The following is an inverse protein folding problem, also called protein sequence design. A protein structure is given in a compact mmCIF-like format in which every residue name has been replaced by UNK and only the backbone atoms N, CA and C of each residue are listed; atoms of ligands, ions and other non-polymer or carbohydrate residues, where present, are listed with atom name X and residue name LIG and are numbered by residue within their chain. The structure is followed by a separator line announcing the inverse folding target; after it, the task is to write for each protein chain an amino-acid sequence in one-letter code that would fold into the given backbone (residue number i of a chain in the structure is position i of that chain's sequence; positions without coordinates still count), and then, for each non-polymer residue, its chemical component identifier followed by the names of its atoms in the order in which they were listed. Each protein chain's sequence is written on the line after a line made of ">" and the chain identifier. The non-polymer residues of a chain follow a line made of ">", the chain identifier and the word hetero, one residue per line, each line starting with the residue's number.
data_IF_820943407728
#
_entry.id   IF_820943407728
#
_cell.length_a   1.000
_cell.length_b   1.000
_cell.length_c   1.000
_cell.angle_alpha   90.00
_cell.angle_beta   90.00
_cell.angle_gamma   90.00
#
_symmetry.space_group_name_H-M   'P 1'
#
loop_
_entity.id
_entity.type
_entity.pdbx_description
1 polymer ?
#
# COMPACT_ATOMS: atom_id res chain seq x y z
N UNK A 1 -10.29 14.01 -11.86
CA UNK A 1 -11.06 12.95 -11.04
C UNK A 1 -11.85 12.16 -11.62
N UNK A 2 -12.00 11.94 -13.02
CA UNK A 2 -12.11 10.93 -13.96
C UNK A 2 -11.60 9.54 -13.76
N UNK A 3 -11.99 8.54 -13.34
CA UNK A 3 -11.77 6.82 -13.41
C UNK A 3 -12.14 7.01 -15.19
N UNK A 4 -10.29 6.40 -15.76
CA UNK A 4 -9.80 5.96 -16.74
C UNK A 4 -9.96 4.28 -16.82
N UNK A 5 -9.83 3.78 -15.77
CA UNK A 5 -9.79 2.21 -16.22
C UNK A 5 -11.23 1.57 -15.18
N UNK A 6 -12.57 2.05 -15.66
CA UNK A 6 -13.82 2.04 -14.69
C UNK A 6 -14.60 1.01 -14.91
N UNK A 7 -13.91 -0.23 -15.73
CA UNK A 7 -14.37 -1.52 -16.39
C UNK A 7 -13.93 -2.68 -15.35
N UNK A 8 -14.15 -3.68 -15.05
CA UNK A 8 -13.62 -5.16 -14.22
C UNK A 8 -12.21 -5.46 -15.02
N UNK A 9 -12.93 -5.59 -16.64
CA UNK A 9 -12.18 -5.99 -17.21
C UNK A 9 -10.33 -4.88 -17.48
N UNK A 10 -10.66 -3.77 -17.29
CA UNK A 10 -9.92 -2.72 -17.43
C UNK A 10 -8.86 -2.31 -15.87
N UNK A 11 -9.65 -3.16 -14.86
CA UNK A 11 -9.19 -2.27 -13.99
C UNK A 11 -7.59 -3.44 -13.49
N UNK A 12 -6.36 -2.72 -13.19
CA UNK A 12 -5.24 -3.56 -12.76
C UNK A 12 -5.74 -3.57 -11.04
N UNK A 13 -5.92 -5.09 -10.99
CA UNK A 13 -5.60 -5.78 -9.43
C UNK A 13 -4.64 -6.57 -9.27
N UNK A 14 -3.77 -6.25 -8.45
CA UNK A 14 -2.62 -7.42 -7.64
C UNK A 14 -3.29 -8.50 -8.18
N UNK A 15 -2.26 -9.25 -8.53
CA UNK A 15 -2.51 -10.94 -8.58
C UNK A 15 -2.00 -11.24 -7.15
N UNK A 16 -2.16 -12.77 -7.16
CA UNK A 16 -1.15 -13.72 -6.33
C UNK A 16 0.09 -13.03 -6.68
N UNK A 17 0.72 -13.61 -8.32
CA UNK A 17 1.70 -13.67 -8.92
C UNK A 17 2.46 -12.34 -8.65
N UNK A 18 1.45 -10.95 -8.35
CA UNK A 18 2.59 -9.84 -8.58
C UNK A 18 2.76 -9.63 -7.23
N UNK A 19 2.87 -10.61 -6.08
CA UNK A 19 3.10 -10.38 -4.86
C UNK A 19 4.09 -11.47 -4.43
N UNK A 20 5.11 -11.03 -3.96
CA UNK A 20 6.09 -11.96 -2.77
C UNK A 20 5.62 -12.94 -1.83
N UNK A 21 5.53 -13.85 -0.95
CA UNK A 21 5.19 -14.18 0.23
C UNK A 21 5.38 -13.07 1.34
N UNK A 22 4.34 -12.76 1.92
CA UNK A 22 4.18 -12.06 2.85
C UNK A 22 4.09 -12.30 4.36
N UNK A 23 5.17 -11.90 4.94
CA UNK A 23 5.48 -12.20 6.08
C UNK A 23 4.49 -11.52 7.29
N UNK A 24 3.30 -11.87 8.04
CA UNK A 24 2.58 -11.29 8.72
C UNK A 24 3.03 -11.00 10.32
N UNK A 25 3.26 -10.20 11.21
CA UNK A 25 3.57 -9.41 12.11
C UNK A 25 2.13 -9.06 12.40
N UNK A 26 1.81 -9.36 13.89
CA UNK A 26 0.15 -8.86 14.31
C UNK A 26 0.51 -8.37 16.21
N UNK A 27 0.07 -6.61 16.32
CA UNK A 27 0.82 -5.93 17.29
C UNK A 27 -0.06 -5.38 17.71
N UNK A 28 -0.68 -6.34 19.04
CA UNK A 28 -1.99 -6.17 19.45
C UNK A 28 -1.54 -4.90 20.45
N UNK A 29 -2.85 -4.40 20.47
CA UNK A 29 -2.75 -2.94 21.39
C UNK A 29 -4.38 -3.02 21.83
N UNK A 30 -4.52 -3.61 22.85
CA UNK A 30 -5.97 -4.04 23.47
C UNK A 30 -6.28 -2.30 23.57
N UNK A 31 -7.87 -1.89 23.18
CA UNK A 31 -8.89 -1.22 23.83
C UNK A 31 -9.26 -1.44 25.22
N UNK A 32 -9.11 -0.81 26.37
CA UNK A 32 -9.72 -0.54 27.24
C UNK A 32 -10.94 -0.41 27.36
N UNK A 33 -11.88 0.63 26.50
CA UNK A 33 -12.99 1.06 26.14
C UNK A 33 -14.19 -0.38 25.59
N UNK A 34 -13.50 -0.91 24.78
CA UNK A 34 -14.21 -1.87 24.02
C UNK A 34 -14.28 -3.33 24.91
N UNK A 35 -15.31 -4.49 24.72
CA UNK A 35 -15.24 -5.59 24.80
C UNK A 35 -14.63 -6.29 24.49
N UNK A 36 -13.69 -7.02 25.00
CA UNK A 36 -12.78 -8.17 24.25
C UNK A 36 -11.29 -6.96 23.82
N UNK A 37 -11.25 -6.24 24.00
CA UNK A 37 -10.76 -4.80 23.87
C UNK A 37 -10.42 -4.53 22.14
N UNK A 38 -11.50 -4.49 21.64
CA UNK A 38 -11.21 -4.72 20.03
C UNK A 38 -11.11 -3.23 19.62
N UNK A 39 -10.76 -3.06 18.34
CA UNK A 39 -10.65 -1.53 17.29
C UNK A 39 -10.42 -1.95 16.06
N UNK A 40 -11.30 -0.47 15.48
CA UNK A 40 -11.74 -0.65 14.05
C UNK A 40 -10.84 -0.89 13.27
N UNK A 41 -10.83 -1.54 12.13
CA UNK A 41 -10.02 -1.63 11.21
C UNK A 41 -10.01 -1.69 9.48
N UNK A 42 -11.50 -1.29 9.29
CA UNK A 42 -12.07 -1.09 8.56
C UNK A 42 -11.04 -0.11 7.51
N UNK A 43 -10.61 1.31 7.41
CA UNK A 43 -9.69 1.71 6.59
C UNK A 43 -7.94 1.78 7.17
N UNK A 44 -7.55 1.36 8.19
CA UNK A 44 -6.55 1.63 9.23
C UNK A 44 -5.24 1.04 8.09
N UNK A 45 -5.41 -0.04 7.10
CA UNK A 45 -5.02 -0.85 6.52
C UNK A 45 -4.63 -0.49 5.07
N UNK A 46 -5.22 0.62 4.64
CA UNK A 46 -5.05 1.30 2.81
C UNK A 46 -4.13 2.33 3.25
N UNK A 47 -3.80 2.90 4.80
CA UNK A 47 -2.78 3.98 4.50
C UNK A 47 -1.40 4.02 4.66
N UNK A 48 -1.11 3.00 5.09
CA UNK A 48 0.56 2.73 5.20
C UNK A 48 1.16 2.15 4.07
N UNK A 49 0.50 1.55 2.72
CA UNK A 49 1.00 1.01 1.73
C UNK A 49 1.55 1.61 0.91
N UNK A 50 0.91 2.90 0.37
CA UNK A 50 1.81 4.19 -0.14
C UNK A 50 3.05 4.54 0.36
N UNK A 51 3.22 4.86 1.56
CA UNK A 51 4.32 5.27 2.40
C UNK A 51 5.17 3.96 2.21
N UNK A 52 4.62 2.83 2.37
CA UNK A 52 5.57 1.69 2.56
C UNK A 52 6.26 1.55 1.49
N UNK A 53 5.59 1.41 -0.01
CA UNK A 53 5.93 1.13 -1.56
C UNK A 53 7.47 2.53 -1.42
N UNK A 54 7.14 3.59 -1.00
CA UNK A 54 7.98 4.70 -1.00
C UNK A 54 9.22 4.23 -0.33
N UNK A 55 8.78 4.24 0.36
CA UNK A 55 10.20 3.73 1.60
C UNK A 55 11.40 2.93 0.33
N UNK A 56 10.61 1.88 0.54
CA UNK A 56 11.02 0.62 -0.43
C UNK A 56 11.80 1.12 -2.03
N UNK A 57 11.15 1.67 -2.25
CA UNK A 57 11.68 2.19 -3.92
C UNK A 57 12.87 3.42 -3.47
N UNK A 58 12.70 4.44 -2.19
CA UNK A 58 14.04 5.26 -1.65
C UNK A 58 15.03 4.00 -1.57
N UNK A 59 14.90 3.01 -0.46
CA UNK A 59 15.88 1.94 -0.44
C UNK A 59 16.72 1.24 -1.64
N UNK A 60 15.74 1.22 -2.41
CA UNK A 60 16.54 0.05 -3.73
C UNK A 60 17.16 1.02 -4.54
N UNK A 61 16.59 2.59 -4.84
CA UNK A 61 17.05 3.35 -5.90
C UNK A 61 18.17 4.32 -5.21
N UNK A 62 17.66 4.91 -3.69
CA UNK A 62 18.15 6.07 -3.87
C UNK A 62 17.48 7.41 -3.96
N UNK A 63 16.64 6.98 -4.22
CA UNK A 63 15.40 8.42 -5.31
C UNK A 63 13.91 8.50 -4.12
N UNK A 64 14.52 9.58 -3.51
CA UNK A 64 12.72 9.58 -3.02
C UNK A 64 11.86 10.45 -3.99
N UNK A 65 10.52 9.86 -4.05
CA UNK A 65 9.92 9.81 -4.62
C UNK A 65 8.40 10.75 -3.92
N UNK A 66 8.27 12.02 -4.38
CA UNK A 66 7.29 12.70 -3.47
C UNK A 66 5.92 12.76 -4.33
N UNK A 67 5.97 12.20 -5.20
CA UNK A 67 4.36 12.19 -5.99
C UNK A 67 4.24 10.78 -6.30
N UNK A 68 2.53 10.32 -6.37
CA UNK A 68 2.17 9.33 -7.23
C UNK A 68 1.57 9.92 -8.57
N UNK A 69 1.10 9.14 -9.29
CA UNK A 69 2.07 7.07 -9.27
C UNK A 69 3.39 7.35 -9.75
N UNK A 70 3.37 6.58 -8.90
CA UNK A 70 5.10 6.22 -8.88
C UNK A 70 5.68 5.14 -10.55
N UNK A 71 5.31 5.53 -11.19
CA UNK A 71 5.67 4.90 -12.32
C UNK A 71 7.65 4.70 -12.60
N UNK A 72 7.81 3.43 -13.53
CA UNK A 72 8.74 3.39 -13.91
C UNK A 72 9.67 4.22 -14.63
N UNK A 73 9.48 5.11 -15.21
CA UNK A 73 10.33 6.24 -16.00
C UNK A 73 10.19 7.10 -14.83
N UNK A 74 9.16 7.83 -14.06
CA UNK A 74 9.35 8.24 -12.81
C UNK A 74 10.59 7.71 -11.53
N UNK A 75 10.72 6.31 -11.69
CA UNK A 75 11.61 5.83 -10.34
C UNK A 75 12.99 5.83 -10.89
N UNK A 76 12.77 5.66 -12.55
CA UNK A 76 14.32 5.36 -12.85
C UNK A 76 14.59 6.74 -13.54
N UNK A 77 13.85 7.88 -13.76
CA UNK A 77 14.35 9.38 -14.10
C UNK A 77 14.37 9.55 -15.46
N UNK A 78 13.87 8.90 -15.87
CA UNK A 78 13.93 9.37 -17.61
C UNK A 78 12.57 10.21 -17.92
#
# INVERSE_FOLDING_TARGET
>A
GDMRNSSFLDYRMPTALDLPMIETVIVEVPNPGHPFGVRGVGEANIVPPLPAVANALYRATGRRLQRAPMKPEVVLGF
#
